data_IF_891206847956
#
_entry.id   IF_891206847956
#
_cell.length_a   1.000
_cell.length_b   1.000
_cell.length_c   1.000
_cell.angle_alpha   90.00
_cell.angle_beta   90.00
_cell.angle_gamma   90.00
#
_symmetry.space_group_name_H-M   'P 1'
#
loop_
_entity.id
_entity.type
_entity.pdbx_description
1 polymer ?
#
# COMPACT_ATOMS: atom_id res chain seq x y z
N UNK A 1 -6.19 18.95 -15.58
CA UNK A 1 -7.73 19.71 -14.74
C UNK A 1 -7.51 18.65 -13.71
N UNK A 2 -6.72 18.87 -12.79
CA UNK A 2 -6.52 18.09 -11.43
C UNK A 2 -7.54 18.15 -10.56
N UNK A 3 -8.45 16.88 -10.45
CA UNK A 3 -9.81 17.20 -10.18
C UNK A 3 -9.42 17.35 -8.20
N UNK A 4 -9.76 18.64 -8.03
CA UNK A 4 -9.71 18.99 -6.33
C UNK A 4 -10.64 18.08 -5.66
N UNK A 5 -10.52 17.56 -4.81
CA UNK A 5 -11.47 16.72 -3.41
C UNK A 5 -12.64 17.32 -3.06
N UNK A 6 -13.68 17.14 -3.72
CA UNK A 6 -14.77 17.25 -3.50
C UNK A 6 -15.37 17.39 -1.97
N UNK A 7 -15.14 17.78 -0.83
CA UNK A 7 -15.29 17.34 0.36
C UNK A 7 -16.93 17.27 0.85
N UNK A 8 -17.27 15.91 1.01
CA UNK A 8 -18.22 15.34 2.10
C UNK A 8 -17.75 14.11 3.35
N UNK A 9 -18.00 14.73 4.40
CA UNK A 9 -17.98 14.09 5.67
C UNK A 9 -16.23 13.46 5.64
N UNK A 10 -15.37 13.56 6.76
CA UNK A 10 -14.56 12.82 7.05
C UNK A 10 -14.82 10.99 6.94
N UNK A 11 -15.02 10.60 5.51
CA UNK A 11 -15.54 9.32 6.56
C UNK A 11 -14.18 7.95 6.98
N UNK A 12 -15.25 7.70 7.83
CA UNK A 12 -14.74 6.59 8.58
C UNK A 12 -13.47 5.42 7.77
N UNK A 13 -12.83 5.23 8.11
CA UNK A 13 -11.91 4.17 7.95
C UNK A 13 -12.57 2.61 7.71
N UNK A 14 -13.32 2.29 6.33
CA UNK A 14 -13.44 1.03 6.15
C UNK A 14 -13.54 -0.29 6.60
N UNK A 15 -11.94 0.05 6.97
CA UNK A 15 -11.57 -1.25 7.37
C UNK A 15 -11.75 -1.39 9.34
N UNK A 16 -12.08 -0.72 9.64
CA UNK A 16 -11.99 -0.11 11.40
C UNK A 16 -13.38 0.75 12.02
N UNK A 17 -13.82 1.73 11.34
CA UNK A 17 -14.42 2.28 11.45
C UNK A 17 -13.81 3.87 11.98
N UNK A 18 -13.03 3.64 12.27
CA UNK A 18 -12.43 5.15 12.80
C UNK A 18 -12.31 5.92 12.14
N UNK A 19 -12.08 7.34 12.74
CA UNK A 19 -12.56 8.87 12.34
C UNK A 19 -10.79 9.02 11.95
N UNK A 20 -10.33 8.92 12.75
CA UNK A 20 -9.08 9.37 12.68
C UNK A 20 -7.59 9.11 11.21
N UNK A 21 -8.63 7.95 10.46
CA UNK A 21 -7.77 7.64 8.97
C UNK A 21 -8.95 7.40 8.35
N UNK A 22 -8.47 6.75 6.70
CA UNK A 22 -9.14 6.07 5.75
C UNK A 22 -8.07 5.22 5.99
N UNK A 23 -8.72 4.41 4.61
CA UNK A 23 -7.92 3.01 4.57
C UNK A 23 -7.33 3.32 3.56
N UNK A 24 -6.44 3.86 3.35
CA UNK A 24 -5.40 4.17 2.83
C UNK A 24 -4.21 4.22 3.46
N UNK A 25 -4.05 4.44 4.64
CA UNK A 25 -2.85 4.45 5.94
C UNK A 25 -3.27 3.13 6.93
N UNK A 26 -4.29 2.42 6.62
CA UNK A 26 -4.40 0.91 7.84
C UNK A 26 -3.91 0.23 7.32
N UNK A 27 -3.44 -0.17 8.29
CA UNK A 27 -2.21 -1.47 9.16
C UNK A 27 -3.00 -2.47 9.65
N UNK A 28 -4.31 -2.84 9.80
CA UNK A 28 -4.93 -4.46 10.03
C UNK A 28 -5.23 -4.78 8.83
N UNK A 29 -4.01 -6.03 9.23
CA UNK A 29 -3.63 -7.09 7.78
C UNK A 29 -4.77 -8.28 7.91
N UNK A 30 -5.04 -9.29 7.47
CA UNK A 30 -5.43 -10.37 7.46
C UNK A 30 -4.61 -11.52 8.08
N UNK A 31 -5.10 -12.56 8.67
CA UNK A 31 -4.40 -13.27 10.02
C UNK A 31 -4.11 -14.30 9.27
N UNK A 32 -4.08 -15.00 7.89
CA UNK A 32 -3.67 -15.83 7.15
C UNK A 32 -3.24 -15.76 6.25
N UNK A 33 -3.77 -14.20 5.38
CA UNK A 33 -2.67 -13.92 4.17
C UNK A 33 -1.45 -12.48 4.52
N UNK A 34 -2.06 -12.12 5.84
CA UNK A 34 -1.02 -10.81 5.68
C UNK A 34 -1.08 -9.64 5.00
N UNK A 35 -2.27 -9.62 4.36
CA UNK A 35 -3.01 -8.59 2.85
C UNK A 35 -3.92 -7.60 3.85
N UNK A 36 -4.09 -6.46 3.30
CA UNK A 36 -5.11 -5.68 3.18
C UNK A 36 -5.97 -5.70 2.51
N UNK A 37 -8.09 -5.79 2.59
CA UNK A 37 -8.44 -5.95 1.41
C UNK A 37 -9.15 -4.53 0.99
N UNK A 38 -9.84 -4.60 -0.25
CA UNK A 38 -10.16 -3.47 -0.29
C UNK A 38 -9.74 -2.57 -0.92
N UNK A 39 -10.17 -1.26 -1.35
CA UNK A 39 -9.42 -0.18 -2.19
C UNK A 39 -9.34 1.19 -1.04
N UNK A 40 -8.32 1.55 -0.98
CA UNK A 40 -7.66 2.32 -0.44
C UNK A 40 -7.58 4.07 -1.06
N UNK A 41 -7.99 3.71 -2.58
CA UNK A 41 -8.70 5.05 -3.15
C UNK A 41 -10.24 5.24 -2.74
N UNK A 42 -11.02 5.08 -2.64
CA UNK A 42 -12.26 4.72 -2.52
C UNK A 42 -12.70 4.66 -1.40
N UNK A 43 -11.31 4.20 -0.27
CA UNK A 43 -11.87 4.00 1.60
C UNK A 43 -13.01 2.80 1.19
N UNK A 44 -13.13 1.90 0.74
CA UNK A 44 -14.37 0.80 0.58
C UNK A 44 -13.29 -0.82 0.90
N UNK A 45 -14.59 -1.21 1.06
CA UNK A 45 -13.79 -3.09 0.86
C UNK A 45 -14.93 -4.25 -0.08
N UNK A 46 -15.60 -3.01 -0.60
CA UNK A 46 -15.85 -3.90 -1.41
C UNK A 46 -15.30 -4.18 -3.13
N UNK A 47 -14.65 -3.34 -3.31
CA UNK A 47 -13.56 -3.89 -4.66
C UNK A 47 -12.20 -3.24 -3.98
N UNK A 48 -11.07 -4.01 -5.08
CA UNK A 48 -9.57 -3.82 -4.78
C UNK A 48 -9.26 -2.64 -5.72
N UNK A 49 -8.22 -2.03 -5.24
CA UNK A 49 -7.31 -0.51 -6.14
C UNK A 49 -7.37 -1.86 -7.72
N UNK A 50 -6.82 -2.65 -7.62
CA UNK A 50 -6.94 -3.12 -8.81
C UNK A 50 -8.35 -2.77 -9.81
N UNK A 51 -9.61 -3.49 -9.20
CA UNK A 51 -10.62 -3.39 -9.97
C UNK A 51 -11.40 -2.16 -9.51
N UNK A 52 -10.40 -0.71 -9.63
CA UNK A 52 -11.64 0.21 -9.11
C UNK A 52 -11.98 1.32 -9.95
N UNK A 53 -13.50 1.32 -10.01
CA UNK A 53 -13.87 2.08 -11.27
C UNK A 53 -13.73 3.67 -11.58
N UNK A 54 -13.19 4.30 -10.29
CA UNK A 54 -12.74 4.97 -9.82
C UNK A 54 -11.09 6.20 -10.57
N UNK A 55 -10.56 5.00 -10.78
CA UNK A 55 -9.00 5.17 -10.86
C UNK A 55 -8.62 5.13 -12.55
N UNK A 56 -8.16 5.80 -12.88
CA UNK A 56 -7.52 5.36 -14.57
C UNK A 56 -6.64 4.62 -14.42
N UNK A 57 -6.32 3.56 -13.65
CA UNK A 57 -4.94 2.89 -13.68
C UNK A 57 -4.21 2.89 -14.38
N UNK A 58 -3.69 4.22 -14.81
CA UNK A 58 -2.25 4.64 -15.35
C UNK A 58 -1.16 4.31 -14.40
N UNK A 59 -0.12 4.65 -15.06
CA UNK A 59 0.86 3.93 -14.01
C UNK A 59 1.20 5.10 -13.39
N UNK A 60 1.29 6.44 -13.40
CA UNK A 60 1.71 7.48 -13.00
C UNK A 60 0.74 7.52 -11.13
N UNK A 61 -0.53 7.11 -11.83
CA UNK A 61 -1.69 6.49 -10.71
C UNK A 61 -0.95 5.32 -10.16
N UNK A 62 -0.70 4.39 -10.75
CA UNK A 62 -0.06 3.19 -9.75
C UNK A 62 1.13 3.24 -8.85
N UNK A 63 1.60 3.98 -9.41
CA UNK A 63 3.57 4.11 -8.87
C UNK A 63 2.53 5.19 -7.43
N UNK A 64 2.43 6.06 -7.66
CA UNK A 64 1.48 6.93 -6.60
C UNK A 64 1.21 5.68 -5.15
N UNK A 65 0.02 5.13 -5.45
CA UNK A 65 -0.56 3.98 -4.76
C UNK A 65 0.70 3.18 -4.15
N UNK A 66 1.26 2.40 -4.76
CA UNK A 66 2.24 1.71 -4.20
C UNK A 66 3.58 2.28 -3.13
N UNK A 67 3.65 4.09 -3.48
CA UNK A 67 4.78 4.89 -2.92
C UNK A 67 3.44 5.19 -1.43
N UNK A 68 2.27 5.57 -1.72
CA UNK A 68 1.46 5.65 -0.65
C UNK A 68 1.23 4.62 0.60
N UNK A 69 2.51 3.19 -0.12
CA UNK A 69 1.92 2.30 0.64
C UNK A 69 3.85 1.94 1.44
N UNK A 70 4.35 2.63 1.22
CA UNK A 70 5.59 2.68 1.79
C UNK A 70 5.94 2.36 3.01
N UNK A 71 6.46 1.33 3.67
CA UNK A 71 6.67 0.61 4.64
C UNK A 71 5.12 0.62 5.61
N UNK A 72 4.11 -0.02 4.99
CA UNK A 72 2.95 -0.46 5.34
C UNK A 72 2.41 -2.09 5.15
N UNK A 73 1.57 -2.85 5.33
CA UNK A 73 0.93 -3.93 4.60
C UNK A 73 1.05 -3.45 3.54
N UNK A 74 1.01 -4.74 3.12
CA UNK A 74 0.36 -4.38 1.11
C UNK A 74 -1.37 -4.62 1.12
N UNK A 75 -2.29 -4.38 -0.06
CA UNK A 75 -3.55 -4.58 -0.33
C UNK A 75 -3.25 -6.02 -1.10
N UNK A 76 -4.28 -6.60 -0.88
CA UNK A 76 -4.45 -7.47 -2.33
C UNK A 76 -5.20 -7.19 -3.36
N UNK A 77 -4.78 -7.50 -4.93
CA UNK A 77 -3.69 -8.53 -4.52
C UNK A 77 -1.77 -8.17 -4.48
N UNK A 78 -1.24 -8.65 -4.08
CA UNK A 78 0.21 -8.40 -3.57
C UNK A 78 1.25 -8.44 -5.52
N UNK A 79 1.03 -9.43 -5.94
CA UNK A 79 1.78 -9.42 -7.13
C UNK A 79 1.48 -8.37 -8.20
N UNK A 80 0.38 -7.62 -8.30
CA UNK A 80 0.60 -6.54 -9.45
C UNK A 80 1.12 -5.57 -9.23
N UNK A 81 1.60 -4.93 -7.66
CA UNK A 81 2.86 -3.77 -7.67
C UNK A 81 4.19 -4.18 -8.23
N UNK A 82 4.51 -5.54 -7.78
CA UNK A 82 5.56 -5.48 -7.99
C UNK A 82 5.85 -5.42 -9.44
N UNK A 83 5.56 -6.17 -10.13
CA UNK A 83 4.99 -6.32 -12.04
C UNK A 83 5.12 -5.20 -12.22
N UNK A 84 3.77 -3.74 -12.13
CA UNK A 84 3.73 -2.45 -12.28
C UNK A 84 5.02 -2.13 -11.94
N UNK A 85 5.83 -1.94 -10.78
CA UNK A 85 7.14 -1.33 -10.69
C UNK A 85 8.52 -1.70 -12.02
N UNK A 86 8.29 -3.49 -11.87
CA UNK A 86 8.93 -3.88 -12.78
C UNK A 86 8.87 -3.24 -14.09
N UNK A 87 7.97 -3.02 -14.89
CA UNK A 87 7.25 -2.43 -16.26
C UNK A 87 7.87 -0.80 -16.49
N UNK A 88 6.95 -0.25 -15.10
CA UNK A 88 7.55 0.92 -14.86
C UNK A 88 9.29 1.60 -15.53
N UNK A 89 10.22 0.57 -14.50
CA UNK A 89 11.71 0.53 -14.82
C UNK A 89 12.27 0.15 -16.06
N UNK A 90 11.67 -0.57 -16.46
CA UNK A 90 12.46 -1.41 -18.01
C UNK A 90 12.00 -0.50 -18.84
N UNK A 91 10.84 0.19 -18.83
CA UNK A 91 10.80 1.59 -19.53
C UNK A 91 11.32 2.63 -18.92
N UNK A 92 12.17 2.68 -18.24
CA UNK A 92 13.11 3.93 -17.75
C UNK A 92 12.51 4.81 -16.72
N UNK A 93 11.80 4.27 -16.04
CA UNK A 93 10.97 5.17 -15.01
C UNK A 93 11.74 4.91 -13.80
N UNK A 94 12.08 5.72 -12.84
CA UNK A 94 12.96 5.50 -11.60
C UNK A 94 11.87 4.91 -10.47
N UNK A 95 12.32 3.58 -9.95
CA UNK A 95 11.30 3.15 -9.25
C UNK A 95 10.93 3.71 -7.81
N UNK A 96 9.62 3.58 -7.41
CA UNK A 96 9.71 4.88 -6.13
C UNK A 96 10.54 3.95 -4.75
N UNK A 97 10.50 5.66 -4.11
CA UNK A 97 11.39 5.14 -3.07
C UNK A 97 10.93 4.66 -1.71
N UNK A 98 10.34 3.76 -1.81
CA UNK A 98 10.21 2.79 -0.85
C UNK A 98 8.69 2.20 -0.99
N UNK A 99 8.46 0.71 -0.48
CA UNK A 99 7.49 0.13 -0.88
C UNK A 99 6.86 -0.60 0.45
N UNK A 100 5.48 -1.33 0.23
CA UNK A 100 4.58 -1.89 0.88
C UNK A 100 5.55 -3.07 1.43
N UNK A 101 5.61 -3.77 2.71
CA UNK A 101 5.81 -4.32 3.23
C UNK A 101 5.25 -6.07 2.53
N UNK A 102 6.41 -7.05 2.60
CA UNK A 102 5.91 -8.47 2.44
C UNK A 102 4.54 -8.46 3.41
N UNK A 103 4.20 -9.59 3.00
CA UNK A 103 2.80 -10.90 4.04
C UNK A 103 3.30 -11.01 4.94
N UNK A 104 4.83 -11.89 4.83
CA UNK A 104 5.55 -12.38 5.70
C UNK A 104 5.94 -11.36 7.08
N UNK A 105 6.70 -10.19 6.45
CA UNK A 105 6.89 -9.54 7.65
C UNK A 105 5.38 -8.75 8.06
N UNK A 106 4.43 -8.32 7.66
CA UNK A 106 3.51 -8.07 8.20
C UNK A 106 2.96 -8.89 9.10
N UNK A 107 3.01 -9.97 8.85
CA UNK A 107 2.62 -11.29 9.96
C UNK A 107 3.27 -11.40 10.92
N UNK A 108 5.05 -10.80 10.96
CA UNK A 108 5.77 -11.06 12.26
C UNK A 108 5.54 -9.56 13.18
N UNK A 109 4.89 -8.64 12.39
CA UNK A 109 4.59 -7.25 12.96
C UNK A 109 3.16 -7.28 13.61
N UNK A 110 2.28 -8.49 13.18
CA UNK A 110 0.87 -8.44 13.92
C UNK A 110 0.35 -8.17 15.00
N UNK A 111 1.16 -8.61 16.54
CA UNK A 111 1.06 -7.97 17.78
C UNK A 111 1.22 -6.58 18.10
N UNK A 112 1.93 -6.06 17.22
CA UNK A 112 2.81 -4.34 17.14
C UNK A 112 1.63 -3.65 16.16
N UNK A 113 0.90 -4.09 14.86
CA UNK A 113 0.23 -3.66 14.23
C UNK A 113 -0.65 -2.21 14.63
N UNK A 114 -1.14 -2.11 15.76
CA UNK A 114 -1.65 -1.27 16.27
C UNK A 114 -1.57 -0.23 17.33
N UNK A 115 -0.03 -0.81 17.49
CA UNK A 115 0.77 0.68 18.13
C UNK A 115 1.32 1.50 17.17
N UNK A 116 1.80 0.64 16.01
CA UNK A 116 2.28 1.87 14.66
C UNK A 116 0.91 2.36 13.84
N UNK A 117 -0.08 1.74 14.18
CA UNK A 117 -1.40 2.89 13.97
C UNK A 117 -1.71 4.22 14.23
N UNK A 118 -1.70 3.73 15.73
CA UNK A 118 -1.93 5.07 16.75
C UNK A 118 -1.06 5.76 16.11
N UNK A 119 0.20 5.29 16.11
CA UNK A 119 1.28 6.28 15.94
C UNK A 119 1.06 6.87 14.34
N UNK A 120 0.84 6.28 13.57
CA UNK A 120 0.12 7.40 12.48
C UNK A 120 -1.10 8.15 12.61
N UNK A 121 -1.86 7.86 12.89
CA UNK A 121 -2.79 8.07 13.60
C UNK A 121 -2.79 10.28 14.15
N UNK A 122 -1.81 10.12 14.79
CA UNK A 122 -1.48 11.08 15.88
C UNK A 122 -0.81 12.04 14.86
N UNK A 123 0.63 11.63 13.80
CA UNK A 123 1.33 12.14 13.37
C UNK A 123 0.94 12.61 11.80
N UNK A 124 -0.03 11.69 11.18
CA UNK A 124 -0.29 11.79 10.03
C UNK A 124 0.30 11.29 9.03
N UNK A 125 -0.50 10.90 7.94
CA UNK A 125 -0.08 10.28 6.78
C UNK A 125 1.64 10.66 6.17
N UNK A 126 1.92 11.83 5.97
CA UNK A 126 3.04 12.35 5.26
C UNK A 126 4.64 11.67 6.50
N UNK A 127 4.53 11.47 7.91
CA UNK A 127 5.43 11.27 8.59
C UNK A 127 5.01 9.74 8.72
N UNK A 128 6.12 9.04 7.92
CA UNK A 128 6.67 7.56 8.38
C UNK A 128 8.05 7.01 8.92
N UNK A 129 8.28 8.05 9.71
CA UNK A 129 9.11 8.07 10.65
C UNK A 129 9.36 6.98 11.63
N UNK A 130 9.87 6.15 12.14
CA UNK A 130 9.38 5.39 13.13
C UNK A 130 8.77 3.90 12.84
N UNK A 131 8.05 3.83 11.65
CA UNK A 131 7.50 2.44 10.97
C UNK A 131 8.99 1.76 10.67
N UNK A 132 8.51 0.08 10.92
CA UNK A 132 9.76 -0.91 10.61
C UNK A 132 9.96 -0.91 9.01
N UNK A 133 11.28 -1.07 8.94
CA UNK A 133 11.47 -1.49 7.37
C UNK A 133 11.45 -3.00 6.87
N UNK A 134 10.76 -3.38 5.82
CA UNK A 134 10.76 -4.58 5.99
C UNK A 134 12.29 -4.81 4.91
N UNK A 135 13.21 -6.08 5.11
CA UNK A 135 14.95 -5.71 4.98
C UNK A 135 13.97 -6.56 3.18
N UNK A 136 13.33 -7.24 3.23
CA UNK A 136 12.80 -7.51 1.64
C UNK A 136 12.22 -6.85 0.71
N UNK A 137 11.85 -5.61 1.24
CA UNK A 137 11.14 -4.51 0.33
C UNK A 137 12.23 -3.09 0.60
N UNK A 138 12.78 -2.99 1.35
CA UNK A 138 13.46 -2.29 2.14
C UNK A 138 14.45 -1.00 0.22
N UNK A 139 14.37 -1.47 -0.27
CA UNK A 139 14.68 -0.58 -1.81
C UNK A 139 14.29 -1.41 -3.10
N UNK A 140 14.68 -1.03 -4.30
CA UNK A 140 14.06 -1.53 -5.66
C UNK A 140 15.02 -3.00 -5.66
N UNK A 141 16.51 -3.51 -5.14
CA UNK A 141 17.23 -4.17 -5.52
C UNK A 141 17.03 -5.21 -5.10
N UNK A 142 16.93 -5.21 -3.85
CA UNK A 142 15.84 -6.10 -2.49
C UNK A 142 14.54 -6.54 -3.10
N UNK A 143 13.45 -6.03 -3.32
CA UNK A 143 12.30 -5.75 -4.35
C UNK A 143 12.40 -7.37 -5.68
N UNK A 144 13.70 -7.02 -6.16
CA UNK A 144 14.27 -7.40 -7.36
C UNK A 144 14.60 -8.72 -7.10
N UNK A 145 15.46 -9.16 -6.09
CA UNK A 145 15.72 -10.06 -5.82
C UNK A 145 14.90 -11.17 -4.87
N UNK A 146 13.63 -10.78 -3.95
CA UNK A 146 13.12 -11.21 -3.51
C UNK A 146 11.71 -11.94 -4.45
N UNK A 147 11.24 -11.17 -5.31
CA UNK A 147 10.47 -11.50 -6.47
C UNK A 147 11.30 -11.29 -7.96
N UNK A 148 11.73 -12.19 -8.22
CA UNK A 148 12.58 -12.55 -8.98
C UNK A 148 11.33 -12.08 -10.37
N UNK A 149 11.63 -11.72 -11.54
CA UNK A 149 10.62 -11.85 -12.71
C UNK A 149 10.58 -13.05 -12.76
N UNK A 150 9.29 -13.45 -13.36
CA UNK A 150 8.68 -14.65 -13.94
C UNK A 150 8.83 -15.09 -14.75
N UNK A 151 9.80 -15.88 -14.68
CA UNK A 151 10.38 -16.76 -15.67
C UNK A 151 9.80 -17.88 -16.26
N UNK A 152 8.69 -17.62 -17.15
CA UNK A 152 8.15 -18.50 -18.17
C UNK A 152 6.36 -18.04 -18.05
N UNK A 153 5.85 -18.20 -19.31
CA UNK A 153 6.63 -19.94 -20.53
C UNK A 153 6.08 -19.02 -22.12
#
# INVERSE_FOLDING_TARGET
>A
MVKRFSGTKVSKCAGCGSPSHRLNIYMKAGLLDGLIKGCPWCNTLEHSLANCPETKHDLAMQLEGIQMRANLPSFQPTQDWVHVVGVAVANGHKPPNGFPWTTQFTKTLRGSLSLYQRGLDRVGFNNRKGLPIDPDTKDWETVQRKFPPFEGY
#
